data_IF_790409896111
#
_entry.id   IF_790409896111
#
_cell.length_a   1.000
_cell.length_b   1.000
_cell.length_c   1.000
_cell.angle_alpha   90.00
_cell.angle_beta   90.00
_cell.angle_gamma   90.00
#
_symmetry.space_group_name_H-M   'P 1'
#
loop_
_entity.id
_entity.type
_entity.pdbx_description
1 polymer ?
#
# COMPACT_ATOMS: atom_id res chain seq x y z
N UNK A 1 -48.24 -3.42 -71.55
CA UNK A 1 -48.92 -2.57 -71.02
C UNK A 1 -48.93 -2.94 -69.21
N UNK A 2 -48.45 -2.61 -68.05
CA UNK A 2 -48.68 -2.13 -67.51
C UNK A 2 -47.24 -1.30 -66.51
N UNK A 3 -47.23 -0.09 -66.22
CA UNK A 3 -45.97 0.60 -65.14
C UNK A 3 -46.79 0.71 -64.19
N UNK A 4 -46.19 0.72 -62.56
CA UNK A 4 -46.38 1.13 -61.65
C UNK A 4 -45.55 0.78 -60.24
N UNK A 5 -44.40 1.34 -60.42
CA UNK A 5 -44.48 2.43 -59.97
C UNK A 5 -44.35 2.23 -57.69
N UNK A 6 -43.42 2.41 -57.27
CA UNK A 6 -43.15 2.75 -55.94
C UNK A 6 -42.27 1.98 -54.49
N UNK A 7 -41.06 2.84 -54.56
CA UNK A 7 -40.21 2.46 -53.82
C UNK A 7 -40.72 2.27 -52.78
N UNK A 8 -39.98 0.73 -51.47
CA UNK A 8 -40.49 0.97 -50.08
C UNK A 8 -39.02 0.10 -49.69
N UNK A 9 -38.02 1.03 -49.57
CA UNK A 9 -36.74 0.23 -48.44
C UNK A 9 -37.16 -0.30 -47.20
N UNK A 10 -36.66 -1.35 -47.11
CA UNK A 10 -36.83 -2.08 -45.47
C UNK A 10 -35.72 -2.85 -44.80
N UNK A 11 -35.04 -1.93 -43.97
CA UNK A 11 -33.84 -1.78 -43.44
C UNK A 11 -33.60 -3.30 -42.75
N UNK A 12 -32.35 -3.32 -42.75
CA UNK A 12 -31.35 -4.43 -41.79
C UNK A 12 -31.52 -3.64 -40.37
N UNK A 13 -32.42 -3.73 -39.56
CA UNK A 13 -32.32 -3.36 -38.35
C UNK A 13 -31.54 -4.58 -37.20
N UNK A 14 -30.44 -4.35 -37.51
CA UNK A 14 -29.94 -5.52 -36.35
C UNK A 14 -29.87 -4.33 -35.33
N UNK A 15 -30.64 -5.05 -34.25
CA UNK A 15 -30.68 -4.63 -32.81
C UNK A 15 -29.58 -5.17 -32.10
N UNK A 16 -28.38 -4.11 -32.77
CA UNK A 16 -27.19 -4.16 -31.59
C UNK A 16 -27.49 -3.76 -30.37
N UNK A 17 -28.08 -4.00 -29.41
CA UNK A 17 -28.21 -3.79 -28.21
C UNK A 17 -26.90 -3.24 -27.75
N UNK A 18 -26.31 -1.95 -27.83
CA UNK A 18 -25.89 -0.99 -27.10
C UNK A 18 -25.95 -1.34 -25.71
N UNK A 19 -25.20 -2.31 -25.29
CA UNK A 19 -24.91 -2.65 -23.91
C UNK A 19 -23.43 -1.77 -23.40
N UNK A 20 -24.29 -0.21 -22.96
CA UNK A 20 -23.63 0.90 -22.43
C UNK A 20 -22.81 0.48 -21.28
N UNK A 21 -21.42 -0.37 -21.09
CA UNK A 21 -21.13 -0.99 -19.96
C UNK A 21 -20.50 0.61 -19.46
N UNK A 22 -21.74 1.55 -18.48
CA UNK A 22 -20.85 2.22 -17.78
C UNK A 22 -19.83 2.21 -16.58
N UNK A 23 -18.57 2.54 -16.95
CA UNK A 23 -17.16 1.86 -16.02
C UNK A 23 -17.58 3.32 -15.22
N UNK A 24 -17.78 2.54 -13.96
CA UNK A 24 -17.83 3.22 -12.61
C UNK A 24 -16.67 3.95 -12.41
N UNK A 25 -15.80 3.72 -13.12
CA UNK A 25 -14.00 4.87 -12.35
C UNK A 25 -14.47 5.93 -13.84
N UNK A 26 -15.47 6.26 -14.87
CA UNK A 26 -15.52 7.38 -15.87
C UNK A 26 -15.22 8.75 -15.04
N UNK A 27 -16.21 8.88 -14.00
CA UNK A 27 -15.95 10.00 -13.07
C UNK A 27 -15.06 10.12 -12.07
N UNK A 28 -14.36 9.46 -11.48
CA UNK A 28 -13.57 9.31 -10.87
C UNK A 28 -12.29 10.33 -11.19
N UNK A 29 -12.41 11.66 -10.44
CA UNK A 29 -11.37 12.36 -10.86
C UNK A 29 -10.56 12.52 -9.93
N UNK A 30 -8.94 11.52 -10.07
CA UNK A 30 -7.84 11.38 -9.53
C UNK A 30 -7.49 12.49 -9.26
N UNK A 31 -8.01 13.64 -7.93
CA UNK A 31 -7.25 14.08 -7.61
C UNK A 31 -6.19 13.59 -6.85
N UNK A 32 -5.16 13.89 -7.76
CA UNK A 32 -3.62 13.52 -7.46
C UNK A 32 -2.98 14.91 -5.98
N UNK A 33 -3.59 14.67 -5.28
CA UNK A 33 -3.22 15.79 -3.96
C UNK A 33 -1.59 15.32 -4.22
N UNK A 34 -0.68 16.36 -3.70
CA UNK A 34 0.64 16.02 -3.70
C UNK A 34 1.12 15.69 -2.74
N UNK A 35 2.14 14.91 -2.91
CA UNK A 35 3.04 14.25 -1.13
C UNK A 35 3.33 15.41 -0.36
N UNK A 36 2.42 15.42 0.92
CA UNK A 36 3.03 16.03 1.85
C UNK A 36 3.50 15.47 3.11
N UNK A 37 4.77 16.50 3.34
CA UNK A 37 5.73 15.74 4.66
C UNK A 37 5.04 15.79 6.00
N UNK A 38 4.24 15.04 6.70
CA UNK A 38 3.85 15.12 7.95
C UNK A 38 4.73 14.26 9.17
N UNK A 39 4.71 14.54 10.57
CA UNK A 39 5.16 14.36 11.61
C UNK A 39 5.40 12.84 11.70
N UNK A 40 6.49 11.98 12.30
CA UNK A 40 6.36 10.26 12.44
C UNK A 40 5.15 10.46 13.87
N UNK A 41 5.65 11.50 14.30
CA UNK A 41 4.20 11.13 15.90
C UNK A 41 2.94 11.13 15.79
N UNK A 42 2.24 11.61 14.80
CA UNK A 42 1.15 11.32 13.97
C UNK A 42 0.40 10.02 14.30
N UNK A 43 -0.68 9.82 14.95
CA UNK A 43 -1.29 8.42 15.10
C UNK A 43 -1.47 7.42 14.53
N UNK A 44 -1.83 8.01 13.19
CA UNK A 44 -1.89 6.84 11.78
C UNK A 44 -0.73 6.67 11.19
N UNK A 45 0.44 7.39 11.26
CA UNK A 45 1.46 7.48 11.14
C UNK A 45 2.15 5.86 11.98
N UNK A 46 1.98 5.95 13.32
CA UNK A 46 2.39 5.12 14.16
C UNK A 46 1.77 3.58 14.20
N UNK A 47 0.54 3.43 13.31
CA UNK A 47 -0.05 2.72 12.95
C UNK A 47 0.31 1.92 11.83
N UNK A 48 0.28 2.42 10.55
CA UNK A 48 0.91 1.82 9.46
C UNK A 48 2.34 1.27 9.55
N UNK A 49 3.05 2.30 10.27
CA UNK A 49 5.12 1.82 10.39
C UNK A 49 4.68 0.59 11.70
N UNK A 50 3.16 0.34 12.64
CA UNK A 50 3.51 -0.58 13.27
C UNK A 50 3.19 -1.78 12.47
N UNK A 51 2.22 -1.47 11.49
CA UNK A 51 1.22 -2.94 10.71
C UNK A 51 2.80 -3.46 9.51
N UNK A 52 3.21 -2.07 9.23
CA UNK A 52 4.32 -2.50 8.04
C UNK A 52 5.37 -3.36 8.92
N UNK A 53 6.13 -2.83 10.11
CA UNK A 53 7.04 -3.99 11.00
C UNK A 53 6.69 -5.35 11.56
N UNK A 54 5.44 -5.27 11.76
CA UNK A 54 4.52 -7.18 11.35
C UNK A 54 4.90 -7.74 10.49
N UNK A 55 4.15 -6.78 9.05
CA UNK A 55 4.49 -7.83 7.76
C UNK A 55 5.88 -7.85 7.37
N UNK A 56 6.41 -6.90 7.94
CA UNK A 56 8.45 -7.13 7.42
C UNK A 56 8.59 -8.54 8.24
N UNK A 57 8.42 -8.73 9.36
CA UNK A 57 9.00 -9.31 10.42
C UNK A 57 8.42 -10.72 9.54
N UNK A 58 7.14 -10.99 9.66
CA UNK A 58 6.89 -12.07 9.09
C UNK A 58 7.34 -12.89 7.78
N UNK A 59 7.76 -11.72 6.57
CA UNK A 59 8.17 -12.17 5.81
C UNK A 59 9.72 -12.44 5.48
N UNK A 60 10.24 -11.67 6.29
CA UNK A 60 12.10 -11.62 6.48
C UNK A 60 12.14 -13.12 6.82
N UNK A 61 13.40 -13.65 6.25
CA UNK A 61 13.60 -14.98 6.26
C UNK A 61 15.00 -14.66 7.69
N UNK A 62 14.99 -13.53 8.36
CA UNK A 62 15.72 -13.62 9.41
C UNK A 62 15.07 -14.71 11.06
N UNK A 63 16.44 -15.15 11.26
CA UNK A 63 15.80 -15.51 12.59
C UNK A 63 15.49 -14.96 13.42
N UNK A 64 15.74 -13.33 13.94
CA UNK A 64 15.18 -12.77 14.24
C UNK A 64 14.08 -11.69 13.89
N UNK A 65 13.89 -11.11 14.93
CA UNK A 65 13.07 -9.63 14.67
C UNK A 65 13.54 -8.22 14.33
N UNK A 66 13.22 -7.69 13.71
CA UNK A 66 13.59 -6.22 13.31
C UNK A 66 12.42 -5.28 13.91
N UNK A 67 13.41 -4.35 14.69
CA UNK A 67 13.01 -2.97 15.59
C UNK A 67 13.19 -1.64 14.19
N UNK A 68 11.87 -0.82 14.64
CA UNK A 68 12.49 0.45 14.22
C UNK A 68 13.56 1.20 15.45
N UNK A 69 14.90 1.53 14.51
CA UNK A 69 15.41 2.48 15.25
C UNK A 69 15.10 3.83 14.84
N UNK A 70 15.09 4.50 13.43
CA UNK A 70 14.62 5.55 13.28
C UNK A 70 13.60 5.72 12.25
N UNK A 71 12.94 6.68 13.04
CA UNK A 71 11.85 7.51 11.12
C UNK A 71 12.66 8.35 10.69
N UNK A 72 12.94 8.16 9.40
CA UNK A 72 14.22 8.65 8.67
C UNK A 72 13.21 10.12 8.14
N UNK A 73 11.57 9.77 7.24
CA UNK A 73 11.12 10.40 6.67
C UNK A 73 9.53 9.59 6.73
N UNK A 74 8.60 10.73 6.79
CA UNK A 74 7.18 10.31 6.20
C UNK A 74 6.19 11.50 5.54
N UNK A 75 5.80 10.56 4.17
CA UNK A 75 5.31 11.62 3.29
C UNK A 75 3.75 10.91 3.39
N UNK A 76 2.91 11.77 2.77
CA UNK A 76 1.31 11.29 3.10
C UNK A 76 0.79 11.95 1.72
N UNK A 77 -0.24 10.71 0.96
CA UNK A 77 -1.50 11.51 -0.45
C UNK A 77 -2.64 11.08 0.40
N UNK A 78 -3.17 11.21 -0.30
CA UNK A 78 -4.74 11.44 -0.14
C UNK A 78 -5.57 10.61 -1.40
N UNK A 79 -5.17 9.58 -1.63
CA UNK A 79 -6.48 8.37 -3.04
C UNK A 79 -7.24 8.75 -3.08
N UNK A 80 -8.14 6.93 -3.32
CA UNK A 80 -8.80 6.49 -2.62
C UNK A 80 -8.77 5.91 -1.56
N UNK A 81 -7.90 5.74 -0.84
CA UNK A 81 -7.36 5.83 0.54
C UNK A 81 -6.40 6.71 1.25
N UNK A 82 -5.63 6.71 2.16
CA UNK A 82 -4.85 7.33 3.30
C UNK A 82 -3.22 6.46 2.61
N UNK A 83 -2.35 7.08 1.80
CA UNK A 83 -1.29 6.42 1.26
C UNK A 83 -0.11 7.00 1.64
N UNK A 84 0.45 6.40 2.61
CA UNK A 84 1.88 6.59 3.57
C UNK A 84 3.03 6.18 2.99
N UNK A 85 3.86 6.96 2.63
CA UNK A 85 5.73 6.43 2.54
C UNK A 85 6.25 6.75 3.87
N UNK A 86 6.64 5.75 3.95
CA UNK A 86 7.66 5.40 5.10
C UNK A 86 8.67 5.08 5.16
N UNK A 87 9.78 6.20 5.51
CA UNK A 87 11.50 5.77 5.24
C UNK A 87 11.79 5.25 7.06
N UNK A 88 12.42 4.62 7.01
CA UNK A 88 12.75 4.14 8.55
C UNK A 88 13.75 3.29 7.83
N UNK A 89 15.36 3.44 9.37
CA UNK A 89 15.91 2.43 9.59
C UNK A 89 15.51 1.73 10.35
N UNK A 90 15.52 0.47 10.39
CA UNK A 90 15.43 -0.84 10.83
C UNK A 90 16.79 -1.81 11.62
N UNK A 91 16.47 -2.34 12.93
CA UNK A 91 17.51 -3.11 13.37
C UNK A 91 17.15 -4.30 13.68
N UNK A 92 18.70 -5.61 13.39
CA UNK A 92 18.23 -6.60 14.31
C UNK A 92 17.91 -6.74 15.47
N UNK A 93 16.86 -7.32 16.47
CA UNK A 93 16.47 -7.34 17.91
C UNK A 93 17.93 -8.69 18.43
N UNK A 94 17.48 -8.71 19.50
CA UNK A 94 18.10 -10.27 20.19
C UNK A 94 16.63 -11.26 20.36
N UNK A 95 15.76 -10.54 20.10
CA UNK A 95 13.86 -11.60 19.81
C UNK A 95 14.41 -12.95 18.36
N UNK A 96 14.15 -13.79 18.71
CA UNK A 96 14.01 -14.96 17.70
C UNK A 96 12.23 -14.56 17.16
N UNK A 97 12.51 -15.26 16.47
CA UNK A 97 10.85 -14.97 15.96
C UNK A 97 10.25 -16.61 16.83
N UNK A 98 8.85 -16.81 16.62
CA UNK A 98 8.52 -17.77 17.56
C UNK A 98 8.84 -17.81 18.97
N UNK A 99 9.84 -17.00 19.54
CA UNK A 99 9.94 -17.50 21.20
C UNK A 99 8.40 -16.72 21.50
N UNK A 100 7.79 -17.95 22.71
CA UNK A 100 6.37 -17.71 23.28
C UNK A 100 6.48 -16.30 24.60
N UNK A 101 7.91 -15.74 24.71
CA UNK A 101 8.39 -15.53 25.94
C UNK A 101 8.31 -14.04 25.81
N UNK A 102 7.57 -13.55 26.61
CA UNK A 102 7.09 -11.59 26.59
C UNK A 102 8.41 -10.92 26.84
N UNK A 103 9.67 -11.40 26.20
CA UNK A 103 10.92 -10.61 26.05
C UNK A 103 10.88 -8.88 25.95
N UNK A 104 11.29 -8.33 26.52
CA UNK A 104 11.24 -7.00 25.90
C UNK A 104 12.58 -7.29 24.86
N UNK A 105 12.14 -7.09 23.82
CA UNK A 105 13.06 -6.73 22.74
C UNK A 105 13.96 -6.14 22.61
N UNK A 106 15.42 -5.89 22.55
CA UNK A 106 16.19 -5.08 22.60
C UNK A 106 17.02 -5.08 20.91
N UNK A 107 17.38 -4.05 20.57
CA UNK A 107 18.47 -3.65 19.52
C UNK A 107 19.75 -4.51 19.65
N UNK A 108 20.27 -5.55 18.49
CA UNK A 108 21.34 -6.13 19.39
C UNK A 108 22.72 -5.77 18.47
N UNK A 109 23.65 -5.53 19.69
CA UNK A 109 24.89 -4.58 19.72
C UNK A 109 25.96 -5.31 19.20
N UNK A 110 25.86 -6.86 19.47
CA UNK A 110 27.02 -7.25 19.08
C UNK A 110 27.69 -7.23 17.95
N UNK A 111 28.64 -7.37 17.73
CA UNK A 111 29.45 -7.12 16.41
C UNK A 111 29.27 -8.27 15.15
N UNK A 112 29.09 -9.22 15.75
CA UNK A 112 28.62 -10.53 14.72
C UNK A 112 27.21 -11.18 14.57
N UNK A 113 26.14 -9.90 15.30
CA UNK A 113 25.24 -9.97 14.75
C UNK A 113 23.97 -8.90 14.83
N UNK A 114 24.72 -7.63 14.83
CA UNK A 114 24.39 -6.20 14.28
C UNK A 114 23.70 -6.46 12.94
N UNK A 115 22.85 -5.92 12.70
CA UNK A 115 22.21 -5.76 11.07
C UNK A 115 21.25 -4.92 11.32
N UNK A 116 21.67 -3.57 10.02
CA UNK A 116 20.91 -2.55 10.26
C UNK A 116 21.04 -1.98 8.81
N UNK A 117 18.92 -2.00 8.10
CA UNK A 117 18.59 -2.10 7.34
C UNK A 117 17.65 -0.61 6.92
N UNK A 118 18.04 -0.04 5.80
CA UNK A 118 17.14 1.48 5.50
C UNK A 118 15.86 0.40 4.27
N UNK A 119 14.66 0.91 4.76
CA UNK A 119 13.46 0.49 4.37
C UNK A 119 12.22 1.68 3.89
N UNK A 120 11.75 1.67 2.64
CA UNK A 120 11.17 2.20 2.28
C UNK A 120 9.62 1.55 2.14
N UNK A 121 8.74 1.90 2.78
CA UNK A 121 7.73 1.13 3.12
C UNK A 121 6.23 2.28 2.38
N UNK A 122 5.51 1.83 1.66
CA UNK A 122 4.12 2.68 1.30
C UNK A 122 3.17 1.84 1.64
N UNK A 123 2.35 2.35 2.86
CA UNK A 123 1.23 1.83 3.49
C UNK A 123 -0.21 2.71 3.25
N UNK A 124 -0.93 1.76 2.40
CA UNK A 124 -2.24 2.20 2.62
C UNK A 124 -3.16 1.85 3.52
N UNK A 125 -4.00 3.40 4.06
CA UNK A 125 -5.06 2.83 5.10
C UNK A 125 -6.54 3.95 4.82
N UNK A 126 -6.97 3.22 5.74
CA UNK A 126 -8.73 3.36 5.97
C UNK A 126 -8.65 3.47 7.54
N UNK A 127 -8.39 4.41 8.11
CA UNK A 127 -7.67 4.40 9.52
C UNK A 127 -9.31 4.22 10.29
N UNK A 128 -10.31 4.92 9.63
CA UNK A 128 -11.87 4.70 10.23
C UNK A 128 -12.65 3.47 10.20
N UNK A 129 -11.97 2.13 9.59
CA UNK A 129 -12.15 0.82 9.49
C UNK A 129 -10.97 0.09 9.96
N UNK A 130 -9.78 0.68 10.43
CA UNK A 130 -9.04 -0.28 10.88
C UNK A 130 -8.18 -1.53 10.19
N UNK A 131 -8.16 -0.64 8.14
CA UNK A 131 -7.72 -1.38 7.01
C UNK A 131 -6.73 -0.80 6.56
N UNK A 132 -5.28 -1.93 6.86
CA UNK A 132 -3.77 -1.76 6.01
C UNK A 132 -3.64 -2.31 5.16
N UNK A 133 -3.01 -1.88 4.34
CA UNK A 133 -2.11 -2.82 3.52
C UNK A 133 -1.02 -2.18 2.56
N UNK A 134 -0.35 -3.27 2.85
CA UNK A 134 1.32 -3.11 2.40
C UNK A 134 1.57 -2.90 0.78
N UNK A 135 1.38 -1.67 0.50
CA UNK A 135 1.47 -1.70 -1.10
C UNK A 135 2.53 -1.96 -1.78
N UNK A 136 3.94 -1.47 -1.01
CA UNK A 136 5.14 -1.71 -1.59
C UNK A 136 6.23 -1.66 -0.46
N UNK A 137 7.03 -2.59 -0.61
CA UNK A 137 8.49 -2.36 0.62
C UNK A 137 9.63 -2.18 -0.43
N UNK A 138 10.63 -1.76 -0.36
CA UNK A 138 11.83 -1.74 -0.56
C UNK A 138 12.62 -1.45 0.60
N UNK A 139 13.72 -2.88 1.00
CA UNK A 139 14.68 -2.48 1.58
C UNK A 139 15.90 -2.68 1.31
N UNK A 140 17.17 -1.87 1.53
CA UNK A 140 18.49 -1.84 1.68
C UNK A 140 19.48 -1.90 2.34
N UNK A 141 20.23 -3.14 2.75
CA UNK A 141 21.37 -2.91 3.32
C UNK A 141 22.18 -1.49 3.83
N UNK A 142 22.19 -1.69 5.44
CA UNK A 142 22.13 0.49 6.04
C UNK A 142 23.90 -0.22 5.59
#
# INVERSE_FOLDING_TARGET
MTRSWGSCLLLFTIFGALVASTDPNKNKVKVLRGLKVINASNANVKQCLWFAMQEYNKESEDKYLFQVVKTIQVQMQVTDRLEYFIDVEIARSNCRKFSNSSENCVIQESSKLEKKVICSFLVGALPWNGEFIMMKKKCLDA
#
